data_IF_622724531310
#
_entry.id   IF_622724531310
#
_cell.length_a   1.000
_cell.length_b   1.000
_cell.length_c   1.000
_cell.angle_alpha   90.00
_cell.angle_beta   90.00
_cell.angle_gamma   90.00
#
_symmetry.space_group_name_H-M   'P 1'
#
loop_
_entity.id
_entity.type
_entity.pdbx_description
1 polymer ?
#
# COMPACT_ATOMS: atom_id res chain seq x y z
N UNK A 1 17.55 -8.25 8.58
CA UNK A 1 17.02 -7.26 8.25
C UNK A 1 15.83 -7.01 8.03
N UNK A 2 15.21 -7.53 7.31
CA UNK A 2 13.13 -7.41 7.00
C UNK A 2 12.91 -7.11 8.58
N UNK A 3 12.90 -8.11 9.94
CA UNK A 3 12.07 -8.02 10.82
C UNK A 3 12.42 -7.31 12.05
N UNK A 4 13.66 -6.45 11.40
CA UNK A 4 14.50 -5.32 12.03
C UNK A 4 13.37 -3.87 11.58
N UNK A 5 13.57 -3.53 10.59
CA UNK A 5 12.57 -3.14 10.05
C UNK A 5 10.98 -2.94 10.41
N UNK A 6 10.44 -3.79 10.26
CA UNK A 6 9.14 -4.11 10.94
C UNK A 6 9.18 -3.49 12.05
N UNK A 7 10.17 -3.78 13.19
CA UNK A 7 10.12 -3.53 14.33
C UNK A 7 9.98 -2.36 14.97
N UNK A 8 10.61 -1.56 14.13
CA UNK A 8 10.57 -0.20 13.90
C UNK A 8 9.97 1.06 13.26
N UNK A 9 8.94 -0.02 12.45
CA UNK A 9 7.59 0.76 11.82
C UNK A 9 6.49 0.58 12.67
N UNK A 10 6.66 -0.69 13.31
CA UNK A 10 5.48 -1.12 14.55
C UNK A 10 5.84 0.04 15.88
N UNK A 11 7.37 0.18 16.04
CA UNK A 11 7.29 1.04 17.15
C UNK A 11 7.04 2.72 16.36
N UNK A 12 7.33 2.84 15.45
CA UNK A 12 6.62 4.04 15.02
C UNK A 12 4.99 4.05 15.30
N UNK A 13 4.59 3.36 14.53
CA UNK A 13 3.19 3.00 14.46
C UNK A 13 2.75 3.75 15.86
N UNK A 14 2.98 2.68 16.62
CA UNK A 14 2.08 2.14 17.96
C UNK A 14 2.92 4.23 18.95
N UNK A 15 3.43 5.00 18.23
CA UNK A 15 4.25 6.31 18.98
C UNK A 15 3.07 7.26 18.05
N UNK A 16 2.28 7.12 17.24
CA UNK A 16 0.93 7.41 16.18
C UNK A 16 -0.16 8.07 17.46
N UNK A 17 -0.88 9.02 17.59
CA UNK A 17 -1.79 8.83 18.23
C UNK A 17 -2.99 8.12 18.08
N UNK A 18 -3.91 7.15 18.88
CA UNK A 18 -4.47 5.87 18.59
C UNK A 18 -5.55 5.82 17.37
N UNK A 19 -6.02 7.16 17.12
CA UNK A 19 -6.93 7.83 16.27
C UNK A 19 -6.19 7.25 14.59
N UNK A 20 -4.88 7.67 14.35
CA UNK A 20 -4.26 7.18 12.90
C UNK A 20 -3.69 5.96 13.23
N UNK A 21 -3.34 5.26 14.30
CA UNK A 21 -2.60 3.93 13.76
C UNK A 21 -3.15 2.32 12.84
N UNK A 22 -4.65 3.00 13.28
CA UNK A 22 -5.50 2.37 12.01
C UNK A 22 -5.38 2.54 11.00
N UNK A 23 -5.34 4.00 10.39
CA UNK A 23 -5.26 4.38 9.39
C UNK A 23 -3.77 4.70 8.27
N UNK A 24 -2.61 4.30 9.53
CA UNK A 24 -1.23 4.98 8.71
C UNK A 24 -0.80 3.86 7.55
N UNK A 25 -1.30 2.35 7.42
CA UNK A 25 -0.79 1.78 6.51
C UNK A 25 -2.20 0.68 5.85
N UNK A 26 -2.10 0.18 4.98
CA UNK A 26 -3.08 -0.66 4.21
C UNK A 26 -2.73 -2.19 4.36
N UNK A 27 -3.35 -2.65 5.26
CA UNK A 27 -2.95 -4.45 5.22
C UNK A 27 -3.61 -5.65 4.11
N UNK A 28 -2.99 -6.46 3.87
CA UNK A 28 -3.12 -7.21 2.84
C UNK A 28 -4.97 -6.96 3.51
N UNK A 29 -5.33 -7.63 4.35
CA UNK A 29 -7.10 -8.03 4.31
C UNK A 29 -7.53 -6.90 3.81
N UNK A 30 -6.96 -5.57 4.34
CA UNK A 30 -7.84 -4.46 3.64
C UNK A 30 -7.80 -4.50 1.98
N UNK A 31 -6.32 -4.37 1.72
CA UNK A 31 -6.14 -4.36 -0.11
C UNK A 31 -7.14 -5.65 -0.46
N UNK A 32 -7.47 -6.91 -0.11
CA UNK A 32 -8.05 -7.79 -0.95
C UNK A 32 -9.56 -7.46 -0.64
N UNK A 33 -9.99 -6.94 0.16
CA UNK A 33 -11.53 -6.38 0.19
C UNK A 33 -11.02 -4.85 -0.81
N UNK A 34 -10.45 -4.61 -0.81
CA UNK A 34 -10.47 -3.25 -1.94
C UNK A 34 -10.36 -3.53 -2.94
N UNK A 35 -10.12 -4.89 -3.44
CA UNK A 35 -9.93 -5.91 -5.00
C UNK A 35 -11.40 -6.40 -4.96
N UNK A 36 -12.29 -6.59 -4.20
CA UNK A 36 -13.07 -7.66 -4.30
C UNK A 36 -14.18 -6.25 -4.55
N UNK A 37 -14.01 -5.41 -3.60
CA UNK A 37 -14.80 -3.96 -3.64
C UNK A 37 -15.43 -3.21 -5.72
N UNK A 38 -13.61 -3.67 -6.13
CA UNK A 38 -13.56 -2.72 -7.29
C UNK A 38 -13.90 -3.90 -8.41
N UNK A 39 -13.83 -5.23 -8.29
CA UNK A 39 -14.24 -6.24 -9.08
C UNK A 39 -15.63 -6.58 -8.68
N UNK A 40 -16.23 -6.58 -7.98
CA UNK A 40 -17.55 -7.66 -7.51
C UNK A 40 -18.85 -6.82 -6.31
N UNK A 41 -18.38 -5.21 -6.53
CA UNK A 41 -19.05 -4.29 -5.39
C UNK A 41 -19.23 -5.11 -4.46
N UNK A 42 -18.26 -5.86 -3.37
CA UNK A 42 -18.10 -5.91 -2.19
C UNK A 42 -18.29 -5.30 -1.10
N UNK A 43 -19.03 -5.58 -0.16
CA UNK A 43 -18.93 -4.45 1.19
C UNK A 43 -19.82 -3.46 0.92
N UNK A 44 -20.10 -2.84 2.15
CA UNK A 44 -21.39 -1.90 2.54
C UNK A 44 -21.07 -0.81 1.55
N UNK A 45 -21.93 0.37 1.13
CA UNK A 45 -22.25 1.87 0.38
C UNK A 45 -21.52 2.49 1.04
N UNK A 46 -21.15 2.80 2.18
CA UNK A 46 -20.03 3.81 2.52
C UNK A 46 -18.24 3.12 1.72
N UNK A 47 -18.48 1.84 2.08
CA UNK A 47 -17.30 1.20 1.80
C UNK A 47 -16.69 1.28 0.54
N UNK A 48 -17.77 0.98 -0.33
CA UNK A 48 -17.91 0.86 -1.89
C UNK A 48 -17.43 3.06 -2.33
N UNK A 49 -18.46 3.26 -1.53
CA UNK A 49 -18.17 4.76 -1.89
C UNK A 49 -16.60 5.20 -1.97
N UNK A 50 -15.98 4.64 -0.88
CA UNK A 50 -14.40 5.34 -0.06
C UNK A 50 -13.82 4.79 -1.07
N UNK A 51 -14.03 3.30 -1.73
CA UNK A 51 -13.24 3.14 -2.57
C UNK A 51 -13.30 3.40 -3.69
N UNK A 52 -14.21 3.59 -4.52
CA UNK A 52 -13.99 3.83 -6.04
C UNK A 52 -14.22 5.48 -5.71
N UNK A 53 -13.82 6.09 -4.26
CA UNK A 53 -13.56 7.48 -4.52
C UNK A 53 -11.95 7.93 -4.56
N UNK A 54 -10.87 6.75 -3.56
CA UNK A 54 -9.54 6.81 -3.42
C UNK A 54 -9.00 5.83 -4.87
N UNK A 55 -9.31 4.42 -4.87
CA UNK A 55 -8.57 3.38 -5.69
C UNK A 55 -9.27 3.40 -6.75
N UNK A 56 -8.27 2.80 -7.78
CA UNK A 56 -9.09 1.72 -9.13
C UNK A 56 -7.85 1.28 -9.39
N UNK A 57 -8.54 -0.09 -10.16
CA UNK A 57 -7.45 -1.24 -10.65
C UNK A 57 -7.06 -1.13 -11.38
N UNK A 58 -5.89 -1.42 -11.99
CA UNK A 58 -4.99 -1.57 -13.09
C UNK A 58 -4.56 -2.64 -13.07
N UNK A 59 -4.76 -3.16 -14.55
CA UNK A 59 -4.22 -4.39 -15.20
C UNK A 59 -3.12 -4.68 -15.65
N UNK A 60 -1.95 -5.14 -14.88
CA UNK A 60 -0.77 -5.01 -15.83
C UNK A 60 -0.49 -7.00 -15.95
N UNK A 61 0.30 -6.80 -17.22
CA UNK A 61 0.07 -8.43 -17.42
C UNK A 61 -1.29 -9.07 -17.64
N UNK A 62 -1.17 -10.31 -16.34
CA UNK A 62 -2.36 -11.13 -15.52
C UNK A 62 -2.69 -10.85 -14.33
N UNK A 63 -1.82 -9.64 -13.80
CA UNK A 63 -2.77 -9.07 -12.31
C UNK A 63 -3.06 -8.10 -12.38
N UNK A 64 -4.19 -7.77 -11.09
CA UNK A 64 -4.55 -6.52 -11.65
C UNK A 64 -4.13 -5.78 -9.81
N UNK A 65 -3.50 -4.53 -10.11
CA UNK A 65 -2.65 -4.04 -9.01
C UNK A 65 -3.49 -2.99 -8.48
N UNK A 66 -4.08 -2.73 -7.46
CA UNK A 66 -4.65 -1.23 -6.91
C UNK A 66 -3.76 0.06 -6.91
N UNK A 67 -4.19 0.96 -7.21
CA UNK A 67 -3.61 2.16 -7.52
C UNK A 67 -4.37 3.41 -6.70
N UNK A 68 -3.82 4.24 -6.37
CA UNK A 68 -4.85 5.51 -5.18
C UNK A 68 -4.95 6.53 -6.54
N UNK A 69 -5.85 7.13 -6.85
CA UNK A 69 -6.06 7.46 -7.46
C UNK A 69 -5.51 8.91 -7.81
N UNK A 70 -6.00 9.84 -6.42
CA UNK A 70 -5.01 11.33 -6.58
C UNK A 70 -3.33 11.08 -7.02
N UNK A 71 -2.65 10.78 -6.35
CA UNK A 71 -0.84 10.18 -6.28
C UNK A 71 -1.35 9.64 -7.81
N UNK A 72 -1.52 8.51 -8.11
CA UNK A 72 -1.55 7.58 -9.80
C UNK A 72 -0.14 6.76 -9.23
N UNK A 73 -0.25 6.16 -7.84
CA UNK A 73 0.60 5.49 -7.19
C UNK A 73 0.46 3.60 -7.12
N UNK A 74 1.07 2.65 -7.78
CA UNK A 74 0.46 1.48 -6.88
C UNK A 74 0.58 1.43 -5.17
N UNK A 75 -0.41 0.89 -4.73
CA UNK A 75 -0.86 0.71 -3.69
C UNK A 75 0.26 -0.83 -3.34
N UNK A 76 1.19 -0.41 -1.78
CA UNK A 76 1.77 -1.17 -1.34
C UNK A 76 1.88 -1.73 0.11
N UNK A 77 1.15 -2.98 0.62
CA UNK A 77 0.44 -3.47 1.55
C UNK A 77 1.67 -3.09 2.82
N UNK A 78 1.31 -3.20 3.91
CA UNK A 78 2.21 -3.20 5.07
C UNK A 78 3.44 -4.80 4.90
N UNK A 79 2.33 -5.60 4.59
CA UNK A 79 3.54 -6.91 5.16
C UNK A 79 4.73 -7.62 3.27
N UNK A 80 3.97 -6.28 2.55
CA UNK A 80 4.93 -5.81 1.60
C UNK A 80 6.08 -5.10 0.97
N UNK A 81 5.65 -4.02 2.19
CA UNK A 81 6.27 -2.98 2.32
C UNK A 81 8.01 -2.82 1.99
N UNK A 82 8.70 -3.60 3.03
CA UNK A 82 10.08 -4.09 3.17
C UNK A 82 10.76 -4.28 1.64
N UNK A 83 10.18 -5.30 0.89
CA UNK A 83 10.36 -6.09 -0.05
C UNK A 83 10.51 -4.98 -1.80
N UNK A 84 9.13 -4.74 -1.13
CA UNK A 84 8.61 -3.69 -2.67
C UNK A 84 10.17 -2.04 -2.28
N UNK A 85 10.26 -2.01 -1.04
CA UNK A 85 11.51 -0.92 -1.30
C UNK A 85 12.94 -1.53 -1.77
N UNK A 86 13.06 -2.43 -1.17
CA UNK A 86 14.65 -3.36 -1.47
C UNK A 86 14.15 -3.35 -2.84
N UNK A 87 13.35 -3.55 -3.48
CA UNK A 87 13.21 -3.60 -5.18
C UNK A 87 13.71 -2.64 -5.93
N UNK A 88 12.82 -1.49 -5.20
CA UNK A 88 13.05 0.05 -5.84
C UNK A 88 14.37 0.77 -5.59
N UNK A 89 15.00 0.60 -4.52
CA UNK A 89 16.37 0.73 -3.98
C UNK A 89 17.13 0.00 -5.00
N UNK A 90 17.29 -1.40 -5.58
CA UNK A 90 17.81 -1.84 -6.44
C UNK A 90 17.62 -1.82 -7.61
N UNK A 91 16.63 -1.34 -8.83
CA UNK A 91 16.60 -0.88 -9.48
C UNK A 91 17.47 0.55 -10.02
N UNK A 92 17.34 1.28 -8.85
CA UNK A 92 18.14 2.82 -9.34
C UNK A 92 19.48 2.32 -8.98
N UNK A 93 20.02 1.35 -8.62
CA UNK A 93 21.06 0.88 -8.60
C UNK A 93 22.09 1.30 -7.39
N UNK A 94 21.24 1.49 -6.00
CA UNK A 94 21.88 2.32 -4.46
C UNK A 94 22.16 3.92 -4.85
N UNK A 95 21.13 4.35 -5.71
CA UNK A 95 21.93 5.63 -5.46
C UNK A 95 21.06 6.76 -4.49
N UNK A 96 21.23 6.37 -3.43
CA UNK A 96 20.55 6.65 -2.38
C UNK A 96 19.13 7.24 -2.73
N UNK A 97 18.15 7.65 -1.55
CA UNK A 97 17.05 7.99 -0.67
C UNK A 97 16.09 8.29 -1.56
N UNK A 98 16.86 9.86 -2.34
CA UNK A 98 15.78 10.30 -3.02
C UNK A 98 15.48 9.29 -4.74
N UNK A 99 16.29 9.02 -4.71
CA UNK A 99 16.16 8.17 -6.49
C UNK A 99 15.28 6.55 -6.30
N UNK A 100 15.47 6.00 -5.05
CA UNK A 100 14.70 4.92 -4.69
C UNK A 100 13.40 5.22 -4.65
N UNK A 101 12.65 6.33 -4.85
CA UNK A 101 11.13 6.45 -4.55
C UNK A 101 11.42 7.14 -6.60
N UNK A 102 11.72 7.44 -7.09
CA UNK A 102 11.36 7.62 -8.31
C UNK A 102 10.82 5.96 -9.55
N UNK A 103 9.44 6.32 -10.04
CA UNK A 103 8.76 5.12 -10.65
C UNK A 103 8.57 5.47 -12.34
#
# INVERSE_FOLDING_TARGET
MEQRFYKLLDNHILNLNRKFRNKFSIRQSLYDDIILALRDGWGDSQFKYWVRKNFKSVTIGNEDTVYEIESNLPIVTYENLYEKIKQCHEKVGHRGRDKTWIE
#
